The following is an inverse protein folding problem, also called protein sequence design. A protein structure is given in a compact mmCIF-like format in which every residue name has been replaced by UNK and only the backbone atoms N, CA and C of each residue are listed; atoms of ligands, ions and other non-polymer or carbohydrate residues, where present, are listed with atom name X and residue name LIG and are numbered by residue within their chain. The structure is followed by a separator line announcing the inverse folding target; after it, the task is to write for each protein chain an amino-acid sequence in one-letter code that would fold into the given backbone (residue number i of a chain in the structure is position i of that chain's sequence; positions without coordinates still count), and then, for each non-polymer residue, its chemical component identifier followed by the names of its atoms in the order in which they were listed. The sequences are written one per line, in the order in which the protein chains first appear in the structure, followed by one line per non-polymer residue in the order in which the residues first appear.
data_IF_237222853517
#
_entry.id   IF_237222853517
#
_cell.length_a   1.000
_cell.length_b   1.000
_cell.length_c   1.000
_cell.angle_alpha   90.00
_cell.angle_beta   90.00
_cell.angle_gamma   90.00
#
_symmetry.space_group_name_H-M   'P 1'
#
loop_
_entity.id
_entity.type
_entity.pdbx_description
1 polymer ?
#
# COMPACT_ATOMS: atom_id res chain seq x y z
N UNK A 1 -14.79 25.67 -13.29
CA UNK A 1 -14.13 24.13 -12.56
C UNK A 1 -12.69 24.51 -12.63
N UNK A 2 -11.73 23.81 -11.82
CA UNK A 2 -9.97 23.74 -11.97
C UNK A 2 -9.86 22.13 -12.24
N UNK A 3 -9.12 22.05 -13.32
CA UNK A 3 -8.72 20.87 -13.68
C UNK A 3 -8.23 20.22 -12.33
N UNK A 4 -8.31 18.83 -12.51
CA UNK A 4 -7.55 17.81 -11.17
C UNK A 4 -6.87 16.72 -11.70
N UNK A 5 -5.79 16.64 -11.53
CA UNK A 5 -4.23 16.13 -11.68
C UNK A 5 -4.56 14.75 -11.14
N UNK A 6 -4.64 13.67 -11.70
CA UNK A 6 -4.59 12.09 -11.44
C UNK A 6 -3.72 11.24 -11.79
N UNK A 7 -3.37 10.54 -11.04
CA UNK A 7 -1.91 9.56 -11.06
C UNK A 7 -2.27 8.44 -10.75
N UNK A 8 -1.90 7.60 -11.69
CA UNK A 8 -1.81 6.28 -11.35
C UNK A 8 -0.32 5.33 -11.77
N UNK A 9 0.19 4.47 -11.47
CA UNK A 9 0.86 3.34 -11.82
C UNK A 9 0.77 1.98 -13.11
N UNK A 10 1.35 2.27 -14.03
CA UNK A 10 0.89 1.11 -14.82
C UNK A 10 1.88 -0.07 -14.26
N UNK A 11 3.00 0.14 -14.04
CA UNK A 11 4.47 -0.69 -13.72
C UNK A 11 5.34 0.22 -12.73
N UNK A 12 6.04 -0.53 -11.65
CA UNK A 12 7.05 0.11 -11.12
C UNK A 12 7.85 1.17 -11.82
N UNK A 13 7.99 0.73 -13.34
CA UNK A 13 8.45 1.72 -14.24
C UNK A 13 8.13 2.63 -15.49
N UNK A 14 6.48 2.81 -15.19
CA UNK A 14 5.99 3.43 -15.66
C UNK A 14 4.60 3.95 -15.01
N UNK A 15 4.71 5.03 -14.71
CA UNK A 15 3.86 6.16 -14.38
C UNK A 15 2.72 6.53 -15.30
N UNK A 16 1.78 6.96 -15.25
CA UNK A 16 0.21 7.09 -15.95
C UNK A 16 -0.09 8.49 -15.41
N UNK A 17 -0.12 9.97 -15.96
CA UNK A 17 -0.48 11.29 -15.14
C UNK A 17 -1.47 11.91 -15.92
N UNK A 18 -2.82 11.68 -15.64
CA UNK A 18 -3.90 12.78 -16.50
C UNK A 18 -3.99 13.51 -15.56
N UNK A 19 -4.71 14.82 -16.65
CA UNK A 19 -4.54 16.50 -16.17
C UNK A 19 -6.23 16.02 -17.00
N UNK A 20 -7.24 16.72 -16.17
CA UNK A 20 -8.85 16.71 -17.01
C UNK A 20 -8.82 17.89 -16.67
N UNK A 21 -8.40 19.06 -17.39
CA UNK A 21 -9.03 20.53 -18.09
C UNK A 21 -10.27 21.00 -18.75
N UNK A 22 -11.31 22.02 -18.08
CA UNK A 22 -12.58 21.85 -18.57
C UNK A 22 -12.41 22.52 -19.86
N UNK A 23 -11.54 23.06 -20.24
CA UNK A 23 -11.34 23.60 -21.75
C UNK A 23 -10.74 22.76 -22.82
N UNK A 24 -9.79 21.78 -22.38
CA UNK A 24 -9.31 20.82 -23.01
C UNK A 24 -7.95 21.60 -23.91
N UNK A 25 -7.80 22.50 -23.50
CA UNK A 25 -6.47 23.22 -23.89
C UNK A 25 -5.02 22.58 -23.66
N UNK A 26 -4.04 22.39 -24.60
CA UNK A 26 -2.51 22.03 -24.58
C UNK A 26 -1.98 23.09 -23.51
N UNK A 27 -1.45 22.66 -22.42
CA UNK A 27 -0.37 23.59 -21.96
C UNK A 27 0.57 22.95 -21.90
N UNK A 28 1.54 23.85 -21.36
CA UNK A 28 3.00 23.00 -20.95
C UNK A 28 2.76 23.16 -19.64
N UNK A 29 3.24 22.33 -18.55
CA UNK A 29 3.34 21.66 -17.24
C UNK A 29 4.71 21.16 -16.77
N UNK A 30 5.28 22.04 -15.71
CA UNK A 30 6.76 21.25 -15.14
C UNK A 30 5.78 20.07 -13.81
N UNK A 31 6.53 18.54 -13.99
CA UNK A 31 6.35 17.66 -13.09
C UNK A 31 7.44 17.88 -11.51
N UNK A 32 7.10 17.93 -10.90
CA UNK A 32 8.42 17.20 -9.64
C UNK A 32 7.75 16.29 -8.97
N UNK A 33 8.76 15.15 -8.64
CA UNK A 33 8.31 14.22 -8.03
C UNK A 33 9.26 14.16 -6.51
N UNK A 34 9.06 14.57 -5.18
CA UNK A 34 10.04 13.99 -4.53
C UNK A 34 9.35 13.05 -3.36
N UNK A 35 10.39 12.16 -3.13
CA UNK A 35 10.40 11.34 -2.41
C UNK A 35 10.25 11.31 -0.76
N UNK A 36 9.30 11.21 0.08
CA UNK A 36 9.20 11.44 1.15
C UNK A 36 9.52 10.87 2.66
N UNK A 37 10.07 9.46 1.71
CA UNK A 37 10.08 8.28 3.37
C UNK A 37 11.69 7.77 3.35
N UNK A 38 12.85 8.76 2.93
CA UNK A 38 14.42 8.55 2.77
C UNK A 38 14.54 10.28 2.55
N UNK A 39 15.29 10.72 3.92
CA UNK A 39 16.13 12.00 3.69
C UNK A 39 17.16 12.27 3.03
N UNK A 40 17.77 11.01 2.53
CA UNK A 40 19.14 10.77 1.60
C UNK A 40 18.70 10.27 0.20
N UNK A 41 17.57 10.02 -0.09
CA UNK A 41 16.96 9.84 -1.94
C UNK A 41 16.77 10.67 -2.86
N UNK A 42 16.95 10.10 -3.75
CA UNK A 42 17.18 11.59 -5.07
C UNK A 42 15.34 12.01 -5.20
N UNK A 43 15.41 13.69 -5.35
CA UNK A 43 14.43 14.18 -5.39
C UNK A 43 14.79 14.02 -7.32
N UNK A 44 13.24 13.61 -7.86
CA UNK A 44 13.03 13.26 -9.29
C UNK A 44 12.45 14.27 -10.16
N UNK A 45 13.45 15.02 -10.56
CA UNK A 45 12.45 15.97 -11.28
C UNK A 45 12.39 15.58 -12.61
N UNK A 46 10.96 15.71 -12.85
CA UNK A 46 10.64 14.98 -14.09
C UNK A 46 9.54 16.48 -15.38
N UNK A 47 11.17 16.99 -15.78
CA UNK A 47 10.79 18.06 -17.05
C UNK A 47 9.90 17.62 -18.29
N UNK A 48 8.38 17.12 -18.34
CA UNK A 48 7.75 17.10 -19.23
C UNK A 48 7.78 18.25 -20.63
N UNK A 49 8.22 18.28 -21.43
CA UNK A 49 8.48 19.12 -22.30
C UNK A 49 7.06 19.73 -23.18
N UNK A 50 6.44 18.89 -23.47
CA UNK A 50 4.94 18.89 -23.46
C UNK A 50 3.80 17.50 -23.41
N UNK A 51 2.97 17.65 -23.19
CA UNK A 51 1.63 16.81 -23.21
C UNK A 51 0.73 17.00 -24.20
N UNK A 52 0.64 16.29 -25.10
CA UNK A 52 -0.40 16.17 -26.34
C UNK A 52 -1.42 15.69 -25.31
N UNK A 53 -2.78 16.09 -25.56
CA UNK A 53 -3.85 15.37 -25.15
C UNK A 53 -4.50 14.99 -23.66
N UNK A 54 -3.97 15.23 -22.30
CA UNK A 54 -4.57 15.44 -21.44
C UNK A 54 -4.07 14.22 -20.59
N UNK A 55 -3.38 12.98 -20.90
CA UNK A 55 -2.44 12.14 -20.76
C UNK A 55 -0.54 12.19 -21.07
N UNK A 56 0.14 11.76 -19.67
CA UNK A 56 1.62 11.69 -20.05
C UNK A 56 1.64 10.13 -19.25
N UNK A 57 2.70 9.40 -20.31
CA UNK A 57 2.95 7.97 -19.73
C UNK A 57 4.81 8.15 -19.77
N UNK A 58 5.07 7.86 -18.52
CA UNK A 58 6.79 8.49 -17.90
C UNK A 58 7.24 7.27 -18.00
N UNK A 59 8.31 6.48 -18.39
CA UNK A 59 8.96 5.22 -18.02
C UNK A 59 10.26 5.86 -17.56
N UNK A 60 10.63 4.96 -16.97
CA UNK A 60 11.93 4.92 -15.99
C UNK A 60 12.63 3.99 -15.77
N UNK A 61 13.92 4.21 -16.55
CA UNK A 61 14.90 3.35 -16.65
C UNK A 61 15.20 2.26 -15.21
N UNK A 62 15.17 2.74 -14.10
CA UNK A 62 15.38 2.06 -12.60
C UNK A 62 14.09 1.80 -12.23
N UNK A 63 13.15 1.23 -11.36
CA UNK A 63 12.24 0.60 -10.90
C UNK A 63 11.84 1.66 -9.57
N UNK A 64 10.80 2.56 -10.16
CA UNK A 64 10.55 3.51 -8.73
C UNK A 64 10.52 3.27 -7.81
N UNK A 65 10.94 3.63 -6.44
CA UNK A 65 10.97 3.19 -4.54
C UNK A 65 9.43 2.73 -4.35
N UNK A 66 9.89 2.00 -3.45
CA UNK A 66 7.79 2.08 -3.08
C UNK A 66 7.98 3.22 -2.05
N UNK A 67 7.01 3.99 -1.41
CA UNK A 67 6.70 4.98 -0.27
C UNK A 67 6.25 5.95 -0.56
N UNK A 68 5.73 6.87 0.26
CA UNK A 68 5.15 8.37 0.03
C UNK A 68 5.57 9.40 -0.99
N UNK A 69 5.59 10.06 -1.66
CA UNK A 69 5.81 10.68 -3.00
C UNK A 69 4.52 12.25 -2.59
N UNK A 70 5.69 13.04 -3.23
CA UNK A 70 5.03 14.45 -3.35
C UNK A 70 5.01 15.13 -4.75
N UNK A 71 4.16 15.16 -5.53
CA UNK A 71 4.27 15.01 -6.93
C UNK A 71 4.02 16.67 -6.93
N UNK A 72 4.39 17.25 -6.97
CA UNK A 72 4.25 19.10 -7.75
C UNK A 72 3.56 19.29 -9.21
N UNK A 73 2.68 19.61 -9.53
CA UNK A 73 2.60 19.87 -11.39
C UNK A 73 2.23 21.41 -11.34
N UNK A 74 3.18 22.14 -11.81
CA UNK A 74 3.34 23.64 -11.97
C UNK A 74 3.24 23.90 -13.51
N UNK A 75 2.12 24.86 -14.44
CA UNK A 75 1.71 24.99 -14.84
C UNK A 75 2.66 26.82 -15.03
N UNK A 76 2.39 27.22 -16.31
CA UNK A 76 2.69 28.93 -16.29
C UNK A 76 2.22 29.91 -15.38
N UNK A 77 0.86 29.35 -14.40
CA UNK A 77 -0.31 29.56 -13.90
C UNK A 77 -0.69 29.21 -12.32
N UNK A 78 -0.47 28.07 -12.15
CA UNK A 78 -0.80 27.61 -11.10
C UNK A 78 0.32 26.33 -10.98
N UNK A 79 0.27 26.04 -9.50
CA UNK A 79 0.71 25.02 -8.63
C UNK A 79 -0.45 24.12 -8.29
N UNK A 80 -0.16 22.58 -8.16
CA UNK A 80 -1.02 21.88 -8.05
C UNK A 80 -0.45 20.90 -7.06
N UNK A 81 -0.61 20.54 -6.09
CA UNK A 81 0.40 19.53 -4.94
C UNK A 81 -0.76 18.23 -4.80
N UNK A 82 -0.06 16.88 -5.29
CA UNK A 82 -0.75 15.64 -4.65
C UNK A 82 0.42 15.44 -3.97
N UNK A 83 0.11 14.79 -3.04
CA UNK A 83 0.80 13.09 -2.09
C UNK A 83 -0.21 11.78 -2.68
N UNK A 84 1.12 11.14 -3.41
CA UNK A 84 0.79 9.81 -3.56
C UNK A 84 1.56 8.54 -2.95
N UNK A 85 1.08 7.62 -3.58
CA UNK A 85 1.71 6.31 -2.27
C UNK A 85 2.29 5.16 -3.40
N UNK A 86 3.47 4.61 -3.52
CA UNK A 86 3.61 3.28 -4.06
C UNK A 86 3.83 2.59 -3.05
N UNK A 87 2.81 1.43 -3.03
CA UNK A 87 2.69 0.57 -2.17
C UNK A 87 3.60 -0.67 -1.80
N UNK A 88 3.85 -0.91 -1.09
CA UNK A 88 4.99 -2.30 -0.79
C UNK A 88 4.02 -3.34 -0.90
N UNK A 89 3.33 -3.80 -1.92
CA UNK A 89 1.79 -4.90 -1.95
C UNK A 89 2.56 -5.95 -2.73
N UNK A 90 2.72 -7.32 -2.34
CA UNK A 90 2.85 -8.56 -3.35
C UNK A 90 1.33 -9.18 -3.38
N UNK A 91 1.51 -9.76 -4.33
CA UNK A 91 0.40 -11.37 -4.61
C UNK A 91 0.69 -12.58 -3.58
N UNK A 92 -0.25 -12.56 -2.86
CA UNK A 92 -0.03 -14.64 -2.35
C UNK A 92 -0.16 -15.29 -3.49
N UNK A 93 0.92 -16.63 -3.81
CA UNK A 93 0.59 -17.51 -4.41
C UNK A 93 -0.93 -18.12 -4.50
N UNK A 94 -1.29 -18.14 -3.13
CA UNK A 94 -2.54 -19.19 -3.15
C UNK A 94 -3.89 -18.19 -3.09
N UNK A 95 -3.83 -17.01 -4.08
CA UNK A 95 -4.82 -16.07 -4.10
C UNK A 95 -5.14 -14.88 -3.00
N UNK A 96 -4.98 -13.71 -3.16
CA UNK A 96 -4.53 -12.80 -2.14
C UNK A 96 -3.81 -12.07 -2.10
N UNK A 97 -3.65 -10.49 -1.66
CA UNK A 97 -2.75 -9.64 -1.34
C UNK A 97 -1.86 -10.07 0.24
N UNK A 98 -0.63 -8.82 -0.09
CA UNK A 98 0.04 -9.09 1.15
C UNK A 98 1.10 -7.35 1.24
N UNK A 99 0.96 -7.06 2.32
CA UNK A 99 1.87 -5.95 1.96
C UNK A 99 3.30 -6.02 2.81
N UNK A 100 4.38 -5.20 2.90
CA UNK A 100 5.68 -5.07 3.43
C UNK A 100 5.52 -3.74 4.59
N UNK A 101 6.13 -4.40 5.47
CA UNK A 101 6.23 -3.40 6.93
C UNK A 101 7.44 -3.70 7.43
N UNK A 102 8.16 -2.30 8.52
CA UNK A 102 9.31 -2.63 9.34
C UNK A 102 8.61 -3.27 10.59
N UNK A 103 9.81 -4.73 10.90
CA UNK A 103 8.81 -5.35 12.14
C UNK A 103 8.87 -4.41 13.31
N UNK A 104 9.90 -3.55 13.43
CA UNK A 104 10.21 -2.76 14.49
C UNK A 104 8.70 -2.10 15.14
N UNK A 105 8.20 -1.74 14.61
CA UNK A 105 6.77 -1.41 14.51
C UNK A 105 6.19 -2.56 15.40
N UNK A 106 6.70 -3.68 15.83
CA UNK A 106 6.13 -4.96 16.54
C UNK A 106 7.29 -5.35 17.44
N UNK A 107 8.42 -4.32 17.69
CA UNK A 107 9.27 -5.02 18.05
C UNK A 107 9.84 -6.24 18.08
N UNK A 108 9.96 -5.93 16.56
CA UNK A 108 11.16 -7.23 15.71
C UNK A 108 12.34 -6.26 14.72
N UNK A 109 13.00 -6.78 14.96
CA UNK A 109 14.53 -6.30 14.28
C UNK A 109 14.51 -6.73 12.71
N UNK A 110 13.43 -7.49 12.18
CA UNK A 110 13.51 -7.54 10.73
C UNK A 110 12.32 -6.79 9.76
N UNK A 111 12.31 -6.88 8.96
CA UNK A 111 11.08 -6.56 8.22
C UNK A 111 9.90 -7.71 7.83
N UNK A 112 9.03 -7.36 7.66
CA UNK A 112 7.72 -8.80 7.80
C UNK A 112 6.82 -8.15 6.89
N UNK A 113 6.17 -9.44 6.30
CA UNK A 113 5.01 -9.18 5.21
C UNK A 113 4.19 -9.47 6.70
N UNK A 114 2.28 -8.66 6.15
CA UNK A 114 1.53 -9.16 6.34
C UNK A 114 0.44 -9.14 5.95
N UNK A 115 -0.73 -10.01 6.02
CA UNK A 115 -1.75 -10.47 5.08
C UNK A 115 -2.99 -11.28 6.04
N UNK A 116 -4.04 -11.72 5.59
CA UNK A 116 -4.77 -11.85 6.03
C UNK A 116 -4.64 -13.61 6.71
N UNK A 117 -5.39 -14.56 7.53
CA UNK A 117 -5.41 -15.93 7.87
C UNK A 117 -5.46 -16.39 7.16
N UNK A 118 -6.83 -16.23 6.66
CA UNK A 118 -7.74 -17.15 5.71
C UNK A 118 -6.97 -17.43 4.41
N UNK A 119 -6.36 -16.56 3.90
CA UNK A 119 -5.43 -15.82 2.31
C UNK A 119 -4.16 -17.23 2.61
N UNK A 120 -3.82 -17.60 3.56
CA UNK A 120 -3.04 -18.23 3.89
C UNK A 120 -3.01 -20.11 4.30
N UNK A 121 -4.67 -19.90 4.94
CA UNK A 121 -5.23 -20.74 5.39
C UNK A 121 -4.49 -21.79 6.81
N UNK A 122 -4.78 -22.78 6.97
CA UNK A 122 -4.26 -23.61 7.94
C UNK A 122 -2.50 -24.64 7.40
N UNK A 123 -2.29 -23.66 6.66
CA UNK A 123 -0.94 -24.70 6.17
C UNK A 123 0.62 -25.15 7.38
N UNK A 124 0.35 -26.18 8.28
CA UNK A 124 1.56 -26.38 8.48
C UNK A 124 2.68 -26.38 8.20
N UNK A 125 2.69 -27.00 7.15
CA UNK A 125 3.72 -27.30 5.96
C UNK A 125 3.59 -27.22 4.52
N UNK A 126 2.96 -25.91 4.43
CA UNK A 126 3.02 -25.49 3.05
C UNK A 126 4.52 -24.17 2.61
N UNK A 127 5.32 -24.10 1.45
CA UNK A 127 5.73 -23.42 1.56
C UNK A 127 5.11 -21.92 0.83
N UNK A 128 4.98 -20.66 1.03
CA UNK A 128 4.20 -19.91 0.70
C UNK A 128 5.01 -18.66 0.02
N UNK A 129 4.36 -18.81 -1.48
CA UNK A 129 5.47 -17.52 -2.55
C UNK A 129 4.73 -16.34 -2.56
N UNK A 130 5.09 -15.59 -2.15
CA UNK A 130 5.04 -14.68 -2.61
C UNK A 130 5.33 -13.44 -3.47
N UNK A 131 4.86 -12.42 -4.36
CA UNK A 131 4.93 -11.96 -5.74
C UNK A 131 5.23 -10.01 -5.81
N UNK A 132 5.92 -9.34 -5.23
CA UNK A 132 6.40 -8.24 -5.19
C UNK A 132 6.62 -7.92 -6.75
N UNK A 133 5.83 -7.79 -7.68
CA UNK A 133 5.89 -7.33 -9.17
C UNK A 133 6.95 -8.41 -9.69
N UNK A 134 7.85 -7.84 -9.71
CA UNK A 134 9.14 -9.26 -10.35
C UNK A 134 9.96 -9.80 -9.63
N UNK A 135 9.54 -9.79 -8.12
CA UNK A 135 10.72 -10.19 -6.70
C UNK A 135 9.57 -11.08 -6.19
N UNK A 136 10.34 -12.64 -6.23
CA UNK A 136 9.61 -14.23 -6.11
C UNK A 136 10.03 -14.26 -4.63
N UNK A 137 9.36 -13.96 -3.32
CA UNK A 137 10.04 -14.79 -1.95
C UNK A 137 9.06 -15.84 -1.45
N UNK A 138 10.28 -16.51 -1.72
CA UNK A 138 9.57 -18.20 -1.06
C UNK A 138 9.79 -18.40 0.45
N UNK A 139 8.42 -18.22 1.05
CA UNK A 139 8.78 -18.07 2.60
C UNK A 139 8.56 -19.19 3.18
N UNK A 140 9.13 -19.80 4.32
CA UNK A 140 9.42 -20.74 4.65
C UNK A 140 9.59 -20.86 6.15
N UNK A 141 8.11 -21.21 6.90
CA UNK A 141 8.31 -21.51 8.68
C UNK A 141 8.26 -20.17 9.63
N UNK A 142 8.74 -19.34 8.92
CA UNK A 142 8.60 -17.51 9.87
C UNK A 142 7.41 -16.91 10.22
N UNK A 143 6.21 -17.32 10.36
CA UNK A 143 5.33 -17.11 10.92
C UNK A 143 5.15 -16.70 12.40
N UNK A 144 4.75 -15.43 12.72
CA UNK A 144 5.31 -14.65 13.76
C UNK A 144 3.94 -15.34 14.29
N UNK A 145 2.79 -15.06 13.86
CA UNK A 145 1.25 -15.29 14.51
C UNK A 145 0.17 -15.62 13.17
N UNK A 146 -0.60 -16.74 13.14
CA UNK A 146 -1.45 -17.00 11.94
C UNK A 146 -2.56 -17.58 12.87
N UNK A 147 -3.51 -16.47 12.68
CA UNK A 147 -4.70 -16.92 13.58
C UNK A 147 -5.37 -16.79 15.09
N UNK A 148 -6.65 -15.95 15.46
CA UNK A 148 -7.15 -16.46 16.47
C UNK A 148 -8.37 -16.80 16.21
N UNK A 149 -9.38 -18.30 16.09
CA UNK A 149 -10.67 -18.26 16.03
C UNK A 149 -10.76 -18.86 17.76
N UNK A 150 -11.18 -18.97 18.34
CA UNK A 150 -13.17 -18.85 17.74
C UNK A 150 -13.91 -17.70 18.86
N UNK A 151 -15.04 -17.14 18.32
CA UNK A 151 -15.99 -16.46 18.48
C UNK A 151 -15.12 -14.30 18.57
N UNK A 152 -14.06 -14.39 18.63
CA UNK A 152 -13.75 -12.75 18.62
C UNK A 152 -11.89 -12.49 18.23
N UNK A 153 -11.75 -13.59 17.41
CA UNK A 153 -10.34 -13.32 16.67
C UNK A 153 -9.62 -12.08 15.52
N UNK A 154 -8.71 -11.89 15.17
CA UNK A 154 -8.36 -10.72 14.77
C UNK A 154 -8.00 -11.99 13.25
N UNK A 155 -8.39 -11.71 12.01
CA UNK A 155 -7.79 -12.43 10.95
C UNK A 155 -6.60 -12.13 10.39
N UNK A 156 -5.16 -12.36 10.56
CA UNK A 156 -4.36 -11.85 10.68
C UNK A 156 -3.56 -12.84 10.48
N UNK A 157 -2.28 -12.46 9.70
CA UNK A 157 -0.73 -13.63 9.49
C UNK A 157 0.14 -12.65 8.94
N UNK A 158 1.17 -12.78 10.15
CA UNK A 158 2.52 -11.67 10.29
C UNK A 158 3.82 -12.75 9.75
N UNK A 159 4.77 -12.59 9.06
CA UNK A 159 5.66 -13.56 8.31
C UNK A 159 7.00 -12.60 8.45
N UNK A 160 8.24 -12.89 9.63
CA UNK A 160 9.47 -12.12 9.26
C UNK A 160 10.15 -12.59 7.92
N UNK A 161 10.86 -11.43 7.47
CA UNK A 161 12.00 -12.01 6.43
C UNK A 161 13.45 -12.18 6.74
N UNK A 162 13.93 -13.38 6.20
CA UNK A 162 15.51 -13.36 6.42
C UNK A 162 16.34 -12.32 5.83
N UNK A 163 17.57 -12.19 6.31
CA UNK A 163 18.28 -10.64 5.82
C UNK A 163 18.18 -11.13 3.81
N UNK A 164 18.68 -12.21 3.27
CA UNK A 164 18.44 -12.54 1.88
C UNK A 164 17.33 -11.82 1.23
N UNK A 165 16.12 -12.22 1.82
CA UNK A 165 14.93 -11.53 1.15
C UNK A 165 14.89 -10.11 1.29
N UNK A 166 15.42 -9.24 2.60
CA UNK A 166 15.40 -8.44 2.61
C UNK A 166 16.06 -7.25 1.81
N UNK A 167 17.49 -7.89 1.28
CA UNK A 167 18.43 -7.72 0.72
C UNK A 167 17.89 -7.48 -0.70
N UNK A 168 17.29 -8.76 -1.18
CA UNK A 168 16.58 -8.80 -2.31
C UNK A 168 15.31 -7.81 -2.68
N UNK A 169 14.64 -7.53 -1.71
CA UNK A 169 13.76 -6.54 -2.07
C UNK A 169 14.70 -4.41 -2.03
N UNK A 170 15.44 -5.02 -0.98
CA UNK A 170 15.92 -3.74 -1.14
C UNK A 170 16.71 -3.39 -2.75
N UNK A 171 17.28 -4.34 -2.82
CA UNK A 171 18.29 -4.31 -4.35
C UNK A 171 17.44 -4.20 -5.49
N UNK A 172 16.06 -5.01 -5.16
CA UNK A 172 14.96 -4.25 -6.58
C UNK A 172 14.19 -2.94 -5.63
N UNK A 173 14.45 -1.96 -5.33
CA UNK A 173 14.28 -0.52 -4.42
C UNK A 173 12.38 -0.69 -3.69
N UNK A 174 12.60 -1.94 -3.10
CA UNK A 174 11.29 -2.25 -2.42
C UNK A 174 11.54 -2.28 -0.93
N UNK A 175 10.68 -1.33 0.18
CA UNK A 175 10.73 -1.08 0.99
C UNK A 175 9.32 -0.90 1.70
N UNK A 176 9.81 -0.65 2.87
CA UNK A 176 8.39 -1.32 4.02
C UNK A 176 7.31 0.21 3.83
N UNK A 177 6.03 0.00 3.77
CA UNK A 177 5.13 1.03 4.16
C UNK A 177 5.12 1.18 5.59
N UNK A 178 4.79 2.73 5.34
CA UNK A 178 4.17 3.65 7.42
C UNK A 178 3.93 3.03 7.82
N UNK A 179 3.54 2.36 9.13
CA UNK A 179 2.24 2.26 9.41
C UNK A 179 1.77 3.82 10.22
N UNK A 180 0.70 3.67 10.82
CA UNK A 180 -0.16 4.84 12.03
C UNK A 180 -0.73 3.56 13.05
N UNK A 181 -0.52 3.73 13.72
CA UNK A 181 -1.25 2.95 15.07
C UNK A 181 -2.07 4.25 16.56
N UNK A 182 -1.96 5.44 15.86
CA UNK A 182 -2.04 6.41 16.49
C UNK A 182 -3.80 7.07 16.28
N UNK A 183 -3.21 7.44 14.78
CA UNK A 183 -4.77 8.13 14.11
C UNK A 183 -5.89 7.15 13.61
N UNK A 184 -6.53 6.19 14.30
CA UNK A 184 -7.01 5.23 13.70
C UNK A 184 -8.67 5.86 12.77
N UNK A 185 -8.32 5.96 11.70
CA UNK A 185 -9.16 6.52 10.67
C UNK A 185 -10.21 7.47 11.13
N UNK A 186 -9.07 8.42 11.81
CA UNK A 186 -9.62 9.64 12.33
C UNK A 186 -10.83 10.98 11.51
N UNK A 187 -9.84 10.52 10.50
CA UNK A 187 -11.20 10.60 9.05
C UNK A 187 -11.94 9.48 8.49
N UNK A 188 -13.28 10.04 7.86
CA UNK A 188 -14.24 8.91 7.34
C UNK A 188 -13.97 8.74 5.43
N UNK A 189 -12.46 9.54 5.66
CA UNK A 189 -12.16 8.98 4.18
C UNK A 189 -10.60 7.71 4.30
N UNK A 190 -11.18 7.29 3.48
CA UNK A 190 -9.85 6.21 3.38
C UNK A 190 -9.41 5.51 1.84
N UNK A 191 -8.33 5.33 1.72
CA UNK A 191 -8.02 4.51 0.51
C UNK A 191 -7.82 2.92 0.39
N UNK A 192 -8.24 1.95 -0.40
CA UNK A 192 -7.37 0.56 0.01
C UNK A 192 -6.98 0.45 -1.25
N UNK A 193 -5.42 -0.04 -1.58
CA UNK A 193 -4.73 -0.24 -2.71
C UNK A 193 -4.59 -2.05 -2.81
N UNK A 194 -5.18 -2.23 -4.42
CA UNK A 194 -5.28 -3.71 -4.06
C UNK A 194 -4.68 -4.47 -5.20
N UNK A 195 -4.48 -5.23 -4.98
CA UNK A 195 -4.22 -6.27 -6.57
C UNK A 195 -5.32 -6.96 -7.17
N UNK A 196 -6.55 -6.58 -7.75
CA UNK A 196 -7.48 -8.16 -7.92
C UNK A 196 -6.69 -9.22 -8.61
N UNK A 197 -7.36 -10.34 -8.29
CA UNK A 197 -6.90 -11.83 -9.11
C UNK A 197 -7.10 -11.35 -10.80
N UNK A 198 -7.47 -10.32 -11.41
CA UNK A 198 -8.10 -10.45 -12.78
C UNK A 198 -6.88 -10.35 -13.90
N UNK A 199 -6.61 -10.99 -14.93
CA UNK A 199 -5.55 -11.25 -15.97
C UNK A 199 -4.77 -10.51 -16.13
N UNK A 200 -4.86 -9.10 -15.72
CA UNK A 200 -4.10 -7.69 -16.08
C UNK A 200 -3.56 -6.89 -14.57
N UNK A 201 -2.90 -7.62 -14.01
CA UNK A 201 -2.40 -7.49 -12.93
C UNK A 201 -1.98 -6.05 -11.99
N UNK A 202 -3.25 -4.97 -12.17
CA UNK A 202 -2.97 -3.36 -12.05
C UNK A 202 -3.05 -3.23 -10.72
N UNK A 203 -2.42 -2.45 -9.93
CA UNK A 203 -2.76 -2.00 -8.75
C UNK A 203 -3.64 -0.80 -8.64
N UNK A 204 -4.86 -1.74 -8.36
CA UNK A 204 -6.19 0.00 -7.93
C UNK A 204 -5.93 0.50 -6.78
N UNK A 205 -6.37 1.91 -6.50
CA UNK A 205 -6.55 2.68 -5.68
C UNK A 205 -7.78 2.69 -5.39
N UNK A 206 -8.50 2.57 -4.96
CA UNK A 206 -10.54 2.14 -4.34
C UNK A 206 -10.44 3.55 -3.22
N UNK A 207 -10.41 4.56 -3.80
CA UNK A 207 -11.10 5.37 -2.42
C UNK A 207 -12.38 4.91 -2.04
N UNK A 208 -12.57 5.13 -0.48
CA UNK A 208 -13.39 4.73 0.31
C UNK A 208 -13.89 5.50 1.58
N UNK A 209 -15.32 5.45 1.95
CA UNK A 209 -15.40 5.91 2.63
C UNK A 209 -16.06 4.75 4.17
N UNK A 210 -15.50 5.52 5.63
CA UNK A 210 -15.91 4.22 6.82
C UNK A 210 -17.43 5.06 6.78
N UNK A 211 -17.98 4.19 7.16
CA UNK A 211 -19.13 3.83 7.68
C UNK A 211 -19.89 3.33 9.26
N UNK A 212 -18.91 2.57 9.45
CA UNK A 212 -18.38 1.83 11.36
C UNK A 212 -17.52 2.11 11.70
N UNK A 213 -17.44 1.70 13.02
CA UNK A 213 -16.20 1.61 13.66
C UNK A 213 -16.33 0.54 14.51
N UNK A 214 -15.33 -0.21 14.85
CA UNK A 214 -15.77 -1.39 15.97
C UNK A 214 -14.25 -1.21 16.83
N UNK A 215 -13.80 -1.88 17.69
CA UNK A 215 -12.97 -1.66 18.57
C UNK A 215 -11.95 -2.32 17.79
N UNK A 216 -12.15 -3.14 16.79
CA UNK A 216 -10.98 -3.83 15.95
C UNK A 216 -11.32 -4.01 15.05
N UNK A 217 -11.93 -3.37 14.46
CA UNK A 217 -12.52 -3.47 13.10
C UNK A 217 -13.23 -1.95 12.46
N UNK A 218 -12.48 -1.62 11.28
CA UNK A 218 -13.35 -0.63 10.00
C UNK A 218 -14.47 -1.14 9.14
N UNK A 219 -15.56 -0.71 8.89
CA UNK A 219 -16.52 -0.95 8.30
C UNK A 219 -15.96 0.25 6.61
N UNK A 220 -16.32 -0.05 5.52
CA UNK A 220 -16.06 1.54 4.78
C UNK A 220 -17.00 0.94 3.50
N UNK A 221 -17.59 1.54 2.42
CA UNK A 221 -18.23 1.60 0.99
C UNK A 221 -16.98 2.31 -0.02
N UNK A 222 -17.47 1.78 -0.99
CA UNK A 222 -16.43 1.77 -1.97
C UNK A 222 -16.80 2.96 -3.03
N UNK A 223 -16.01 4.12 -3.14
CA UNK A 223 -16.49 5.44 -3.95
C UNK A 223 -16.23 5.11 -5.29
N UNK A 224 -15.30 4.13 -5.85
CA UNK A 224 -15.18 3.78 -7.66
C UNK A 224 -14.78 1.88 -7.16
N UNK A 225 -14.08 1.49 -8.44
CA UNK A 225 -14.47 0.29 -8.73
C UNK A 225 -13.94 -0.47 -7.31
N UNK A 226 -14.99 -1.63 -7.02
CA UNK A 226 -15.16 -2.93 -5.79
C UNK A 226 -14.16 -3.45 -5.89
N UNK A 227 -13.95 -4.10 -4.61
CA UNK A 227 -12.76 -5.31 -4.57
C UNK A 227 -13.48 -6.47 -5.12
N UNK A 228 -12.58 -7.04 -5.96
CA UNK A 228 -12.89 -8.91 -6.46
C UNK A 228 -12.00 -9.73 -5.60
N UNK A 229 -11.81 -11.14 -5.97
CA UNK A 229 -11.20 -11.91 -5.80
C UNK A 229 -10.11 -11.70 -5.37
N UNK A 230 -8.79 -11.79 -4.70
CA UNK A 230 -7.78 -11.75 -4.32
C UNK A 230 -7.64 -9.78 -3.19
N UNK A 231 -8.29 -9.52 -3.21
CA UNK A 231 -8.02 -8.27 -2.64
C UNK A 231 -7.75 -8.48 -0.90
N UNK A 232 -8.10 -9.29 -0.87
CA UNK A 232 -7.95 -10.07 0.83
C UNK A 232 -6.81 -9.82 1.33
N UNK A 233 -5.92 -9.15 1.96
CA UNK A 233 -4.84 -9.10 2.29
C UNK A 233 -4.34 -7.97 1.67
N UNK A 234 -4.53 -6.91 1.28
CA UNK A 234 -4.31 -5.43 0.77
C UNK A 234 -4.47 -4.42 2.22
N UNK A 235 -3.10 -3.71 2.06
CA UNK A 235 -3.54 -2.39 2.91
C UNK A 235 -4.36 -1.04 2.87
N UNK A 236 -5.18 -1.12 3.91
CA UNK A 236 -6.03 0.21 3.35
C UNK A 236 -5.24 1.60 4.09
N UNK A 237 -4.85 2.48 3.03
CA UNK A 237 -4.57 3.48 3.73
C UNK A 237 -5.40 4.99 4.37
N UNK A 238 -4.88 5.39 5.84
CA UNK A 238 -5.86 6.60 5.52
C UNK A 238 -4.83 7.63 6.00
N UNK A 239 -5.33 8.96 6.28
CA UNK A 239 -4.57 10.46 6.85
C UNK A 239 -4.41 10.16 8.09
N UNK A 240 -3.29 10.38 8.84
CA UNK A 240 -2.60 10.40 10.28
C UNK A 240 -3.27 11.59 10.49
N UNK A 241 -2.76 11.60 11.90
CA UNK A 241 -2.91 12.68 12.62
C UNK A 241 -1.62 13.84 12.17
N UNK A 242 -0.90 13.80 11.70
CA UNK A 242 -0.13 14.51 11.07
C UNK A 242 0.15 14.63 9.36
N UNK A 243 -1.04 14.79 8.78
CA UNK A 243 -1.67 15.07 7.39
C UNK A 243 -0.63 13.98 6.52
N UNK A 244 -0.29 12.79 7.04
CA UNK A 244 0.55 11.78 5.62
C UNK A 244 -0.52 10.28 5.96
N UNK A 245 -0.17 10.06 4.62
CA UNK A 245 -0.95 8.70 4.46
C UNK A 245 -0.04 7.52 4.98
N UNK A 246 -0.40 6.67 5.80
CA UNK A 246 -0.48 5.69 6.19
C UNK A 246 -1.14 4.61 6.41
N UNK A 247 -0.81 3.21 6.44
CA UNK A 247 -1.56 1.95 6.41
C UNK A 247 -2.29 2.04 7.93
N UNK A 248 -3.49 2.05 8.10
CA UNK A 248 -4.45 1.89 9.12
C UNK A 248 -5.01 0.65 9.35
N UNK A 249 -5.06 -0.32 8.71
CA UNK A 249 -6.06 -1.37 8.38
C UNK A 249 -5.85 -2.31 7.35
N UNK A 250 -5.69 -3.79 7.76
CA UNK A 250 -5.58 -4.55 6.77
C UNK A 250 -7.04 -4.91 6.22
N UNK A 251 -6.94 -4.97 4.73
CA UNK A 251 -8.52 -5.10 4.17
C UNK A 251 -9.01 -7.04 4.20
N UNK A 252 -9.92 -7.21 4.99
CA UNK A 252 -10.46 -9.17 5.05
C UNK A 252 -11.13 -8.87 3.75
N UNK A 253 -12.38 -8.62 3.43
CA UNK A 253 -13.43 -9.11 3.04
C UNK A 253 -14.32 -7.83 2.76
N UNK A 254 -15.46 -7.50 1.81
CA UNK A 254 -16.82 -6.77 1.54
C UNK A 254 -16.42 -5.78 2.82
N UNK A 255 -15.43 -4.69 2.04
CA UNK A 255 -15.80 -3.56 3.05
C UNK A 255 -15.40 -3.12 4.36
N UNK A 256 -14.65 -4.44 4.74
CA UNK A 256 -14.02 -4.38 6.15
C UNK A 256 -12.78 -4.76 6.12
N UNK A 257 -12.06 -4.30 7.07
CA UNK A 257 -10.70 -3.92 7.39
C UNK A 257 -10.47 -4.08 9.17
N UNK A 258 -9.37 -5.00 9.16
CA UNK A 258 -9.04 -4.71 10.90
C UNK A 258 -8.06 -3.88 11.36
N UNK A 259 -8.22 -3.32 11.91
CA UNK A 259 -7.14 -2.35 12.59
C UNK A 259 -5.96 -2.37 13.22
N UNK A 260 -4.82 -1.62 12.38
CA UNK A 260 -3.60 -2.27 12.30
C UNK A 260 -3.22 -2.46 14.17
N UNK A 261 -3.40 -1.18 14.84
CA UNK A 261 -3.64 -1.06 15.87
C UNK A 261 -4.04 -2.68 16.84
N UNK A 262 -4.90 -2.90 16.40
CA UNK A 262 -5.32 -4.02 17.26
C UNK A 262 -4.46 -5.31 16.80
N UNK A 263 -3.78 -5.50 15.67
CA UNK A 263 -2.79 -6.45 15.36
C UNK A 263 -1.58 -6.07 16.48
N UNK A 264 -0.97 -4.67 16.40
CA UNK A 264 -0.03 -4.48 17.19
C UNK A 264 -0.39 -4.84 18.59
N UNK A 265 -1.30 -4.77 19.20
CA UNK A 265 -1.91 -4.86 21.05
C UNK A 265 -1.68 -6.24 20.73
N UNK A 266 -2.62 -7.09 19.64
CA UNK A 266 -2.47 -8.84 19.89
C UNK A 266 -1.34 -9.53 19.34
N UNK A 267 -0.20 -9.06 18.85
CA UNK A 267 0.93 -9.01 18.80
C UNK A 267 2.15 -8.63 20.13
N UNK A 268 1.67 -7.72 20.70
CA UNK A 268 2.34 -6.95 22.37
C UNK A 268 2.24 -7.91 23.27
N UNK A 269 0.95 -8.51 23.13
CA UNK A 269 0.31 -9.05 24.67
C UNK A 269 1.00 -10.34 24.68
N UNK A 270 0.62 -11.06 23.75
CA UNK A 270 1.83 -12.77 23.49
C UNK A 270 3.02 -12.37 23.80
N UNK A 271 3.86 -11.63 23.75
CA UNK A 271 5.41 -11.29 24.08
C UNK A 271 5.80 -11.25 25.68
N UNK A 272 4.53 -10.87 26.13
CA UNK A 272 4.49 -10.55 28.11
C UNK A 272 4.21 -11.98 28.58
N UNK A 273 3.42 -12.89 27.96
CA UNK A 273 3.37 -14.49 28.13
C UNK A 273 4.02 -15.28 27.87
N UNK A 274 5.23 -15.04 27.36
CA UNK A 274 6.38 -15.69 27.12
C UNK A 274 7.51 -15.88 27.85
N UNK A 275 7.43 -14.46 28.69
CA UNK A 275 8.68 -14.59 30.31
C UNK A 275 8.14 -15.25 31.14
#
# INVERSE_FOLDING_TARGET
MFGSPDVSFVTRHQIHLTWKKPDNKPEKFTIEMKYLDLESKPTFTLISNKMLLNELYQTFEQPIPTGNYQITFKTSTDEHEITFVLPAMGRVSKGGSCFLVDGKDFGYNKWCIITNHHVIGDSKNKELIVMFDEVHLRLRYWFFKTHTNQNQGLDYTMVGLTTTQMIMLKDANIYPNKLDFKSEFKHNGCMLIHKPNSVHCRVLYTPCKVVKRTPTRVRYEYLGESTSSGSSGSPVFAMSSKNEFAIQGLHKAKGVCIKMKSIKEDMMMNKIKKK
#
